data_IF_404004409683
#
_entry.id   IF_404004409683
#
_cell.length_a   1.000
_cell.length_b   1.000
_cell.length_c   1.000
_cell.angle_alpha   90.00
_cell.angle_beta   90.00
_cell.angle_gamma   90.00
#
_symmetry.space_group_name_H-M   'P 1'
#
loop_
_entity.id
_entity.type
_entity.pdbx_description
1 polymer ?
#
# COMPACT_ATOMS: atom_id res chain seq x y z
N UNK A 1 11.61 -1.66 8.19
CA UNK A 1 11.02 -3.02 8.44
C UNK A 1 9.87 -3.21 9.27
N UNK A 2 8.63 -3.54 8.33
CA UNK A 2 7.59 -3.27 8.73
C UNK A 2 7.53 -4.00 9.73
N UNK A 3 6.98 -3.68 10.74
CA UNK A 3 6.30 -4.38 12.40
C UNK A 3 5.63 -5.53 12.09
N UNK A 4 5.64 -7.04 12.29
CA UNK A 4 4.82 -7.80 11.69
C UNK A 4 3.22 -8.12 12.26
N UNK A 5 2.87 -7.00 13.19
CA UNK A 5 1.86 -6.49 13.45
C UNK A 5 0.62 -6.23 12.76
N UNK A 6 1.65 -5.57 11.17
CA UNK A 6 0.79 -4.54 10.61
C UNK A 6 0.63 -4.83 9.11
N UNK A 7 1.16 -5.86 8.89
CA UNK A 7 1.15 -6.61 8.23
C UNK A 7 -0.32 -6.80 6.96
N UNK A 8 -1.46 -7.33 8.04
CA UNK A 8 -2.77 -7.53 7.28
C UNK A 8 -3.30 -6.06 7.05
N UNK A 9 -2.66 -5.08 7.19
CA UNK A 9 -3.24 -3.58 6.99
C UNK A 9 -3.15 -3.50 4.79
N UNK A 10 -1.71 -3.86 5.13
CA UNK A 10 -1.54 -4.16 3.46
C UNK A 10 -2.19 -5.27 2.25
N UNK A 11 -2.06 -6.23 2.81
CA UNK A 11 -2.43 -6.99 2.28
C UNK A 11 -4.34 -7.24 1.65
N UNK A 12 -4.19 -7.48 0.34
CA UNK A 12 -5.23 -7.32 -0.62
C UNK A 12 -5.41 -8.76 -1.30
N UNK A 13 -7.04 -8.97 -1.16
CA UNK A 13 -7.44 -9.96 -2.42
C UNK A 13 -7.28 -9.33 -3.89
N UNK A 14 -6.68 -9.91 -4.72
CA UNK A 14 -6.74 -9.43 -6.21
C UNK A 14 -6.43 -11.05 -7.14
N UNK A 15 -7.33 -11.44 -8.14
CA UNK A 15 -7.57 -12.31 -8.79
C UNK A 15 -7.15 -13.83 -8.29
N UNK A 16 -8.15 -14.04 -7.04
CA UNK A 16 -7.98 -14.71 -6.24
C UNK A 16 -6.83 -14.77 -5.47
N UNK A 17 -5.86 -14.28 -5.25
CA UNK A 17 -5.15 -14.22 -4.35
C UNK A 17 -4.33 -13.30 -3.48
N UNK A 18 -3.62 -13.07 -2.55
CA UNK A 18 -3.66 -12.17 -1.53
C UNK A 18 -2.46 -12.18 -2.09
N UNK A 19 -2.37 -10.16 -1.89
CA UNK A 19 -0.70 -9.59 -2.14
C UNK A 19 -0.64 -8.83 -1.49
N UNK A 20 0.72 -8.53 -1.76
CA UNK A 20 1.19 -7.35 -0.30
C UNK A 20 1.48 -5.88 -0.88
N UNK A 21 0.88 -5.51 -0.80
CA UNK A 21 0.81 -3.71 -1.31
C UNK A 21 2.13 -3.35 -0.81
N UNK A 22 3.54 -3.46 -0.53
CA UNK A 22 4.74 -2.81 0.00
C UNK A 22 5.20 -1.60 -0.78
N UNK A 23 4.61 -1.23 -1.79
CA UNK A 23 5.54 0.08 -2.59
C UNK A 23 4.61 0.59 -2.12
N UNK A 24 4.67 2.08 -1.99
CA UNK A 24 4.12 3.23 -1.84
C UNK A 24 4.90 4.61 -2.29
N UNK A 25 3.45 5.31 -2.34
CA UNK A 25 3.96 6.55 -2.92
C UNK A 25 3.45 7.94 -1.38
N UNK A 26 4.54 8.76 -0.94
CA UNK A 26 4.09 9.91 -0.59
C UNK A 26 3.58 10.94 -1.61
N UNK A 27 2.38 11.50 -1.27
CA UNK A 27 2.04 12.55 -2.28
C UNK A 27 1.66 13.60 -1.83
N UNK A 28 2.82 14.45 -0.61
CA UNK A 28 2.87 15.48 0.23
C UNK A 28 3.92 15.92 1.21
N UNK A 29 4.28 16.55 1.16
CA UNK A 29 5.38 17.08 2.26
C UNK A 29 4.80 16.99 3.79
N UNK A 30 3.75 16.45 3.89
CA UNK A 30 3.15 16.45 5.78
C UNK A 30 3.97 15.47 6.21
N UNK A 31 4.27 16.09 7.75
CA UNK A 31 5.10 15.02 8.34
C UNK A 31 4.68 14.51 9.80
N UNK A 32 3.26 14.72 9.36
CA UNK A 32 2.07 13.94 10.50
C UNK A 32 1.22 12.79 9.94
N UNK A 33 0.85 11.83 10.21
CA UNK A 33 0.38 10.45 9.78
C UNK A 33 -1.01 10.81 9.15
N UNK A 34 -1.71 11.75 10.24
CA UNK A 34 -3.18 12.35 9.32
C UNK A 34 -3.26 13.01 8.63
N UNK A 35 -2.16 13.45 7.67
CA UNK A 35 -1.98 14.64 6.96
C UNK A 35 -1.05 14.16 5.45
N UNK A 36 -0.72 12.92 5.37
CA UNK A 36 -0.46 12.13 4.45
C UNK A 36 -1.18 11.80 3.54
N UNK A 37 -1.44 11.25 2.13
CA UNK A 37 -1.55 11.16 1.24
C UNK A 37 -0.73 10.30 0.80
N UNK A 38 -1.05 8.94 0.70
CA UNK A 38 -0.39 7.73 0.17
C UNK A 38 -0.86 6.60 -0.78
N UNK A 39 -0.52 6.70 -2.06
CA UNK A 39 -0.86 5.51 -2.62
C UNK A 39 0.10 4.27 -2.26
N UNK A 40 -0.86 3.26 -2.15
CA UNK A 40 0.04 1.65 -2.18
C UNK A 40 -0.90 0.80 -3.40
N UNK A 41 0.33 0.03 -3.39
CA UNK A 41 0.11 -0.38 -4.88
C UNK A 41 0.74 -2.03 -4.45
N UNK A 42 0.27 -3.03 -6.02
CA UNK A 42 0.77 -3.92 -6.27
C UNK A 42 1.48 -4.07 -7.44
N UNK A 43 2.65 -4.49 -8.20
CA UNK A 43 2.79 -5.15 -9.41
C UNK A 43 2.74 -6.40 -9.80
N UNK A 44 1.72 -6.37 -10.71
CA UNK A 44 1.52 -7.53 -11.53
C UNK A 44 2.65 -7.65 -13.15
N UNK A 45 3.50 -8.31 -12.58
CA UNK A 45 4.53 -8.52 -13.83
C UNK A 45 4.12 -8.99 -15.46
N UNK A 46 2.95 -9.89 -14.50
CA UNK A 46 2.39 -11.27 -15.63
C UNK A 46 1.09 -10.30 -16.58
N UNK A 47 0.79 -9.66 -16.29
CA UNK A 47 -0.13 -8.79 -16.42
C UNK A 47 0.14 -7.59 -16.89
N UNK A 48 1.11 -6.78 -16.51
CA UNK A 48 2.09 -6.19 -16.41
C UNK A 48 0.79 -4.81 -16.10
N UNK A 49 0.26 -4.74 -15.30
CA UNK A 49 -0.02 -3.67 -14.16
C UNK A 49 -0.01 -3.09 -13.00
N UNK A 50 -0.35 -1.98 -12.82
CA UNK A 50 0.16 -1.31 -11.30
C UNK A 50 -1.90 -1.34 -10.59
N UNK A 51 -1.58 -2.43 -9.47
CA UNK A 51 -2.82 -2.96 -8.68
C UNK A 51 -3.08 -1.46 -7.42
N UNK A 52 -3.46 -0.75 -7.49
CA UNK A 52 -3.86 0.35 -6.47
C UNK A 52 -5.07 -0.52 -5.89
N UNK A 53 -3.95 -0.77 -4.30
CA UNK A 53 -5.34 -1.33 -3.46
C UNK A 53 -5.64 0.21 -2.48
N UNK A 54 -4.78 0.79 -2.14
CA UNK A 54 -5.06 1.91 -1.10
C UNK A 54 -4.70 3.56 -1.65
N UNK A 55 -5.94 4.34 -1.51
CA UNK A 55 -5.24 5.66 -1.69
C UNK A 55 -6.30 6.51 -0.25
N UNK A 56 -5.60 7.33 0.29
CA UNK A 56 -5.44 8.01 1.71
C UNK A 56 -4.50 8.01 2.34
N UNK A 57 -4.94 8.34 3.64
CA UNK A 57 -3.89 8.16 4.83
C UNK A 57 -3.11 7.53 4.87
N UNK A 58 -1.90 7.80 5.87
CA UNK A 58 -1.01 6.73 6.01
C UNK A 58 -1.10 5.28 6.53
N UNK A 59 -0.83 4.22 5.86
CA UNK A 59 -1.64 2.93 7.12
C UNK A 59 -0.44 2.70 7.98
N UNK A 60 -0.77 2.01 9.15
CA UNK A 60 0.29 2.04 10.21
C UNK A 60 1.35 1.01 10.00
N UNK A 61 2.33 1.30 10.79
CA UNK A 61 3.77 0.35 10.06
C UNK A 61 4.09 -0.73 10.81
#
# INVERSE_FOLDING_TARGET
AHNRRHRSHYEVRYNGRTVLMEAHLKVDEATTADQCLRIYWYVDKTDKVLVVGHVGRHLPD
#
